data_IF_011846989297
#
_entry.id   IF_011846989297
#
_cell.length_a   1.000
_cell.length_b   1.000
_cell.length_c   1.000
_cell.angle_alpha   90.00
_cell.angle_beta   90.00
_cell.angle_gamma   90.00
#
_symmetry.space_group_name_H-M   'P 1'
#
loop_
_entity.id
_entity.type
_entity.pdbx_description
1 polymer ?
#
# COMPACT_ATOMS: atom_id res chain seq x y z
N UNK A 1 -45.32 13.31 -22.58
CA UNK A 1 -44.98 13.51 -21.37
C UNK A 1 -45.47 12.64 -20.64
N UNK A 2 -44.88 11.87 -20.13
CA UNK A 2 -45.29 11.01 -18.80
C UNK A 2 -44.01 10.91 -17.64
N UNK A 3 -44.58 11.36 -16.71
CA UNK A 3 -43.32 11.58 -15.66
C UNK A 3 -43.83 9.82 -14.61
N UNK A 4 -43.38 9.01 -14.52
CA UNK A 4 -42.04 9.09 -13.71
C UNK A 4 -42.66 8.25 -12.45
N UNK A 5 -42.05 7.00 -12.44
CA UNK A 5 -42.81 6.36 -11.54
C UNK A 5 -41.95 6.03 -10.34
N UNK A 6 -42.17 6.68 -8.81
CA UNK A 6 -41.51 6.76 -8.02
C UNK A 6 -42.87 6.32 -7.25
N UNK A 7 -42.21 5.19 -6.34
CA UNK A 7 -43.28 4.60 -5.67
C UNK A 7 -43.49 4.77 -4.48
N UNK A 8 -44.75 5.07 -3.97
CA UNK A 8 -44.81 5.63 -2.00
C UNK A 8 -45.61 4.64 -1.68
N UNK A 9 -44.96 4.35 -0.02
CA UNK A 9 -45.69 3.86 0.92
C UNK A 9 -46.27 4.75 1.83
N UNK A 10 -47.84 4.84 2.17
CA UNK A 10 -48.76 5.46 2.59
C UNK A 10 -48.10 5.31 4.08
N UNK A 11 -47.93 6.28 4.86
CA UNK A 11 -47.70 6.37 6.08
C UNK A 11 -49.11 7.16 6.74
N UNK A 12 -50.11 6.62 7.64
CA UNK A 12 -51.41 7.07 8.10
C UNK A 12 -51.89 8.50 8.70
N UNK A 13 -50.56 9.17 8.38
CA UNK A 13 -50.53 10.56 9.03
C UNK A 13 -50.23 11.50 8.44
N UNK A 14 -50.28 11.59 7.40
CA UNK A 14 -50.95 12.86 6.28
C UNK A 14 -49.29 13.79 6.30
N UNK A 15 -48.37 13.63 6.56
CA UNK A 15 -46.99 13.90 6.23
C UNK A 15 -46.30 13.36 5.18
N UNK A 16 -46.28 13.64 4.39
CA UNK A 16 -45.27 13.32 3.06
C UNK A 16 -43.48 14.19 3.15
N UNK A 17 -42.82 13.42 3.94
CA UNK A 17 -41.43 14.19 3.83
C UNK A 17 -40.55 13.33 2.64
N UNK A 18 -40.32 14.24 1.42
CA UNK A 18 -39.70 13.45 0.25
C UNK A 18 -38.08 13.25 1.13
N UNK A 19 -38.00 12.05 0.76
CA UNK A 19 -36.80 11.40 1.31
C UNK A 19 -35.85 11.45 -0.27
N UNK A 20 -34.93 12.99 -0.20
CA UNK A 20 -33.87 13.52 -0.96
C UNK A 20 -32.98 12.28 -1.08
N UNK A 21 -32.88 11.78 -2.22
CA UNK A 21 -31.60 10.74 -2.34
C UNK A 21 -30.40 11.80 -2.63
N UNK A 22 -29.74 12.27 -0.98
CA UNK A 22 -28.45 12.79 -1.26
C UNK A 22 -27.96 11.93 -1.48
N UNK A 23 -27.41 11.62 -2.81
CA UNK A 23 -25.88 11.65 -4.03
C UNK A 23 -25.18 12.61 -2.91
N UNK A 24 -25.18 11.58 -2.04
CA UNK A 24 -23.46 11.86 -1.13
C UNK A 24 -22.51 11.97 -1.99
N UNK A 25 -22.02 13.26 -3.21
CA UNK A 25 -20.29 13.48 -2.64
C UNK A 25 -20.16 13.57 -1.83
N UNK A 26 -19.09 12.70 -1.13
CA UNK A 26 -18.25 12.93 -0.11
C UNK A 26 -17.46 13.88 -0.34
N UNK A 27 -17.58 15.13 -0.14
CA UNK A 27 -16.59 15.86 -0.34
C UNK A 27 -15.48 15.75 0.60
N UNK A 28 -14.38 15.91 -0.42
CA UNK A 28 -12.97 15.73 0.84
C UNK A 28 -12.42 16.52 1.23
N UNK A 29 -13.70 17.40 2.10
CA UNK A 29 -13.64 18.13 3.12
C UNK A 29 -13.32 17.53 4.16
N UNK A 30 -11.35 17.73 4.66
CA UNK A 30 -11.28 16.91 6.16
C UNK A 30 -10.27 15.83 6.01
N UNK A 31 -9.17 15.87 4.82
CA UNK A 31 -7.99 14.60 5.17
C UNK A 31 -6.91 15.91 6.14
N UNK A 32 -6.91 15.59 7.47
CA UNK A 32 -6.69 16.59 8.05
C UNK A 32 -5.05 16.51 8.90
N UNK A 33 -4.82 15.16 7.42
CA UNK A 33 -3.06 15.30 7.31
C UNK A 33 -2.76 16.00 6.09
N UNK A 34 -1.71 15.97 6.01
CA UNK A 34 -0.59 16.51 4.64
C UNK A 34 -0.56 15.01 4.07
N UNK A 35 -0.37 14.70 2.93
CA UNK A 35 0.61 13.57 1.85
C UNK A 35 2.08 13.49 2.89
N UNK A 36 2.66 14.68 2.86
CA UNK A 36 4.02 14.68 3.22
C UNK A 36 3.84 14.20 4.84
N UNK A 37 3.31 14.49 5.55
CA UNK A 37 2.99 13.88 7.17
C UNK A 37 2.79 12.46 6.98
N UNK A 38 2.75 11.64 5.93
CA UNK A 38 2.00 10.50 6.16
C UNK A 38 3.59 9.17 6.22
N UNK A 39 3.73 8.22 6.99
CA UNK A 39 4.89 7.57 7.18
C UNK A 39 4.50 6.05 6.84
N UNK A 40 3.18 5.80 6.76
CA UNK A 40 2.92 4.80 6.71
C UNK A 40 2.30 3.97 5.11
N UNK A 41 2.18 2.79 4.66
CA UNK A 41 2.03 2.67 3.17
C UNK A 41 -0.05 2.43 3.31
N UNK A 42 -0.40 2.16 4.34
CA UNK A 42 -1.83 2.00 4.88
C UNK A 42 -2.34 3.56 4.93
N UNK A 43 -1.87 4.46 5.46
CA UNK A 43 -1.84 5.62 5.56
C UNK A 43 -1.89 7.00 4.01
N UNK A 44 -1.36 6.08 3.23
CA UNK A 44 -0.87 6.97 2.07
C UNK A 44 -1.72 6.45 1.37
N UNK A 45 -2.21 4.97 1.63
CA UNK A 45 -3.22 4.14 -0.12
C UNK A 45 -4.82 4.55 0.74
N UNK A 46 -4.95 4.76 2.13
CA UNK A 46 -6.17 5.94 2.48
C UNK A 46 -6.25 7.05 2.36
N UNK A 47 -4.95 7.93 2.38
CA UNK A 47 -5.63 8.98 2.12
C UNK A 47 -5.48 9.07 0.34
N UNK A 48 -4.68 8.65 -0.26
CA UNK A 48 -5.07 8.81 -1.82
C UNK A 48 -6.42 8.33 -1.90
N UNK A 49 -7.28 7.54 -1.48
CA UNK A 49 -8.21 6.57 -2.01
C UNK A 49 -9.37 8.03 -1.43
N UNK A 50 -9.44 8.46 -0.03
CA UNK A 50 -10.38 9.62 0.08
C UNK A 50 -10.13 10.77 -0.74
N UNK A 51 -8.89 11.08 -1.20
CA UNK A 51 -8.77 12.07 -2.04
C UNK A 51 -9.72 12.13 -3.29
N UNK A 52 -9.47 10.90 -3.50
CA UNK A 52 -10.32 10.50 -5.01
C UNK A 52 -11.81 10.31 -4.54
N UNK A 53 -12.31 10.24 -3.49
CA UNK A 53 -13.59 9.94 -3.00
C UNK A 53 -14.25 8.50 -3.24
N UNK A 54 -13.08 7.43 -3.14
CA UNK A 54 -13.31 6.20 -3.84
C UNK A 54 -13.44 5.41 -2.82
N UNK A 55 -14.98 4.15 -2.66
CA UNK A 55 -14.71 3.14 -1.89
C UNK A 55 -13.73 1.78 -2.09
N UNK A 56 -13.49 1.49 -0.93
CA UNK A 56 -12.35 0.20 -1.25
C UNK A 56 -12.56 -0.77 -2.27
N UNK A 57 -14.28 -0.96 -3.18
CA UNK A 57 -14.75 -2.15 -3.61
C UNK A 57 -14.18 -1.14 -5.06
N UNK A 58 -14.31 -0.47 -5.14
CA UNK A 58 -14.34 0.52 -6.60
C UNK A 58 -12.90 0.73 -6.73
N UNK A 59 -11.72 0.67 -6.02
CA UNK A 59 -10.34 0.47 -6.17
C UNK A 59 -10.52 -0.75 -6.62
N UNK A 60 -10.33 -2.11 -5.72
CA UNK A 60 -10.12 -2.91 -6.34
C UNK A 60 -10.59 -3.34 -7.75
N UNK A 61 -11.31 -2.91 -7.46
CA UNK A 61 -12.08 -3.20 -9.55
C UNK A 61 -11.47 -3.02 -10.11
N UNK A 62 -10.83 -1.35 -9.84
CA UNK A 62 -9.80 -0.60 -11.48
C UNK A 62 -8.69 -1.03 -11.13
N UNK A 63 -8.33 -1.73 -9.88
CA UNK A 63 -6.42 -1.73 -10.22
C UNK A 63 -6.86 -3.74 -10.40
N UNK A 64 -8.20 -4.21 -10.47
CA UNK A 64 -8.29 -5.52 -10.53
C UNK A 64 -7.34 -6.48 -9.88
N UNK A 65 -8.08 -6.16 -8.38
CA UNK A 65 -7.22 -7.07 -7.44
C UNK A 65 -8.95 -7.37 -6.58
N UNK A 66 -8.30 -8.57 -5.28
CA UNK A 66 -9.65 -8.53 -4.55
C UNK A 66 -10.00 -7.57 -3.69
N UNK A 67 -11.10 -7.45 -3.46
CA UNK A 67 -11.87 -6.20 -2.27
C UNK A 67 -11.12 -6.34 -0.66
N UNK A 68 -10.71 -7.98 -0.97
CA UNK A 68 -10.02 -8.15 0.63
C UNK A 68 -8.49 -7.83 0.87
N UNK A 69 -7.66 -7.90 0.21
CA UNK A 69 -6.58 -7.86 -0.79
C UNK A 69 -6.51 -6.38 -0.66
N UNK A 70 -7.01 -5.81 -1.12
CA UNK A 70 -6.83 -4.02 -0.90
C UNK A 70 -7.31 -3.47 0.53
N UNK A 71 -8.24 -4.41 1.14
CA UNK A 71 -8.64 -4.34 2.73
C UNK A 71 -7.98 -4.00 3.71
N UNK A 72 -6.74 -5.83 3.17
CA UNK A 72 -5.53 -6.13 3.70
C UNK A 72 -4.27 -4.79 3.72
N UNK A 73 -4.22 -4.45 2.81
CA UNK A 73 -3.04 -3.28 2.38
C UNK A 73 -3.83 -2.10 3.26
N UNK A 74 -5.06 -1.20 3.14
CA UNK A 74 -5.74 -0.46 4.28
C UNK A 74 -5.20 -0.93 5.51
N UNK A 75 -5.40 -1.81 5.60
CA UNK A 75 -5.26 -1.97 7.41
C UNK A 75 -3.78 -2.07 8.03
N UNK A 76 -2.99 -1.98 6.90
CA UNK A 76 -1.54 -2.78 7.17
C UNK A 76 -0.83 -4.34 7.46
N UNK A 77 -1.73 -5.54 7.10
CA UNK A 77 -1.80 -6.97 7.56
C UNK A 77 -0.99 -7.33 6.10
N UNK A 78 -0.81 -6.92 5.58
CA UNK A 78 0.53 -7.08 4.61
C UNK A 78 1.75 -7.22 4.58
N UNK A 79 2.18 -8.47 4.44
CA UNK A 79 3.86 -8.66 4.84
C UNK A 79 4.43 -7.97 3.54
N UNK A 80 3.99 -7.85 2.60
CA UNK A 80 4.12 -7.56 1.26
C UNK A 80 3.26 -7.21 0.06
N UNK A 81 3.10 -5.83 -0.60
CA UNK A 81 2.73 -5.94 -1.43
C UNK A 81 2.48 -6.07 -2.68
N UNK A 82 2.06 -7.24 -3.34
CA UNK A 82 2.22 -7.16 -4.46
C UNK A 82 2.45 -6.12 -5.74
N UNK A 83 3.80 -6.21 -6.27
CA UNK A 83 4.05 -5.19 -7.71
C UNK A 83 3.12 -5.01 -8.79
N UNK A 84 2.62 -5.85 -9.15
CA UNK A 84 1.51 -5.92 -10.07
C UNK A 84 0.69 -4.92 -9.23
N UNK A 85 -0.35 -4.94 -8.15
CA UNK A 85 -0.64 -4.03 -7.56
C UNK A 85 -0.70 -2.58 -6.94
N UNK A 86 0.75 -2.98 -6.52
CA UNK A 86 1.10 -1.24 -6.40
C UNK A 86 1.62 -0.65 -7.80
N UNK A 87 2.36 -1.16 -8.54
CA UNK A 87 2.06 -0.59 -9.60
C UNK A 87 0.51 0.53 -10.05
N UNK A 88 -0.50 -0.05 -10.23
CA UNK A 88 -1.51 0.24 -10.58
C UNK A 88 -2.06 1.44 -9.91
N UNK A 89 -1.90 1.03 -8.42
CA UNK A 89 -2.50 2.00 -7.12
C UNK A 89 -1.50 3.12 -7.30
N UNK A 90 -0.65 3.11 -7.69
CA UNK A 90 0.39 4.31 -7.99
C UNK A 90 -0.14 5.38 -9.48
N UNK A 91 -0.40 4.16 -10.51
CA UNK A 91 -0.98 4.68 -11.69
C UNK A 91 -2.27 5.42 -11.46
N UNK A 92 -3.25 4.81 -10.33
CA UNK A 92 -4.68 5.08 -10.12
C UNK A 92 -4.26 7.01 -9.31
N UNK A 93 -3.56 6.44 -8.60
CA UNK A 93 -3.40 7.77 -7.44
C UNK A 93 -2.31 8.91 -8.01
N UNK A 94 -1.75 8.44 -9.37
CA UNK A 94 -0.80 9.47 -9.85
C UNK A 94 0.24 10.11 -8.90
N UNK A 95 0.86 8.81 -8.06
CA UNK A 95 1.37 9.22 -7.02
C UNK A 95 2.58 8.17 -7.32
N UNK A 96 4.23 8.53 -7.54
CA UNK A 96 5.71 7.50 -7.18
C UNK A 96 4.91 6.38 -6.44
N UNK A 97 6.10 5.13 -7.15
CA UNK A 97 5.63 3.74 -6.45
C UNK A 97 6.59 4.12 -5.12
N UNK A 98 7.44 4.81 -5.10
CA UNK A 98 8.31 5.42 -4.01
C UNK A 98 8.02 6.04 -3.57
N UNK A 99 7.30 6.97 -3.95
CA UNK A 99 6.49 7.92 -2.60
C UNK A 99 5.01 7.14 -2.33
N UNK A 100 4.78 5.93 -2.65
CA UNK A 100 3.29 5.08 -2.05
C UNK A 100 4.11 4.32 -0.86
N UNK A 101 4.61 4.01 -1.14
CA UNK A 101 5.77 2.75 -0.35
C UNK A 101 6.62 3.53 0.79
N UNK A 102 6.79 2.64 1.55
CA UNK A 102 7.68 2.76 3.08
C UNK A 102 8.92 2.26 2.32
N UNK A 103 10.00 2.33 3.30
CA UNK A 103 11.47 2.35 2.85
C UNK A 103 11.32 0.97 3.07
N UNK A 104 10.62 -0.15 4.07
CA UNK A 104 10.84 -1.16 3.85
C UNK A 104 9.93 -2.42 2.81
N UNK A 105 9.08 -1.22 2.49
CA UNK A 105 8.13 -2.26 1.15
C UNK A 105 8.68 -1.55 0.08
N UNK A 106 9.45 -0.40 -0.18
CA UNK A 106 10.28 -0.22 -1.34
C UNK A 106 11.30 -1.37 -1.97
N UNK A 107 11.92 -1.68 -0.22
CA UNK A 107 13.38 -2.41 -0.60
C UNK A 107 12.51 -4.70 -0.71
N UNK A 108 11.61 -4.37 -0.54
CA UNK A 108 11.02 -5.64 -1.02
C UNK A 108 10.14 -5.42 -2.83
N UNK A 109 9.60 -4.68 -2.91
CA UNK A 109 9.58 -4.25 -4.25
C UNK A 109 10.87 -3.77 -5.36
N UNK A 110 11.78 -3.58 -4.39
CA UNK A 110 12.71 -3.01 -5.61
C UNK A 110 13.76 -4.32 -5.90
N UNK A 111 13.18 -6.01 -5.03
CA UNK A 111 14.27 -6.93 -5.58
C UNK A 111 15.04 -7.05 -4.40
N UNK A 112 14.89 -7.99 -3.54
CA UNK A 112 15.75 -7.92 -2.18
C UNK A 112 16.87 -8.76 -2.68
N UNK A 113 16.62 -9.78 -3.17
CA UNK A 113 17.72 -10.23 -3.91
C UNK A 113 19.62 -9.70 -4.22
N UNK A 114 18.99 -9.47 -5.45
CA UNK A 114 20.00 -8.76 -6.28
C UNK A 114 20.56 -7.28 -5.16
N UNK A 115 19.44 -6.39 -4.80
CA UNK A 115 19.92 -5.57 -3.66
C UNK A 115 21.37 -5.99 -2.93
N UNK A 116 20.97 -6.71 -1.85
CA UNK A 116 21.66 -7.30 -0.84
C UNK A 116 23.09 -7.93 -1.83
N UNK A 117 22.79 -8.90 -2.89
CA UNK A 117 24.22 -9.34 -3.19
C UNK A 117 25.12 -7.99 -4.09
N UNK A 118 24.40 -7.35 -4.91
CA UNK A 118 24.93 -5.72 -5.36
C UNK A 118 25.88 -5.55 -4.61
N UNK A 119 24.97 -4.81 -3.16
CA UNK A 119 25.97 -4.43 -2.16
C UNK A 119 27.20 -5.00 -1.47
N UNK A 120 26.38 -6.18 -1.44
CA UNK A 120 27.84 -6.93 -0.92
C UNK A 120 29.31 -7.56 -1.51
N UNK A 121 28.98 -7.20 -2.98
CA UNK A 121 29.67 -7.48 -4.21
C UNK A 121 30.67 -6.25 -4.46
N UNK A 122 29.64 -4.86 -4.24
CA UNK A 122 30.00 -3.32 -4.06
C UNK A 122 31.37 -3.16 -2.99
N UNK A 123 31.14 -4.00 -2.07
CA UNK A 123 32.31 -3.67 -1.12
C UNK A 123 33.06 -4.66 -0.89
N UNK A 124 33.17 -5.44 -1.78
CA UNK A 124 34.30 -6.93 -2.21
C UNK A 124 34.13 -7.55 -0.67
N UNK A 125 33.09 -7.79 0.11
CA UNK A 125 32.85 -8.16 1.18
C UNK A 125 32.35 -10.07 0.49
N UNK A 126 33.21 -11.21 1.41
CA UNK A 126 32.68 -12.70 2.09
C UNK A 126 31.32 -12.53 2.28
N UNK A 127 30.33 -13.52 2.03
CA UNK A 127 28.96 -13.48 2.69
C UNK A 127 28.56 -13.27 4.34
N UNK A 128 30.29 -13.58 4.73
CA UNK A 128 30.24 -13.92 6.62
C UNK A 128 30.70 -12.57 6.78
N UNK A 129 31.89 -11.64 6.21
CA UNK A 129 32.10 -10.15 6.78
C UNK A 129 31.10 -9.16 6.58
N UNK A 130 29.93 -9.92 5.28
CA UNK A 130 29.00 -8.46 5.73
C UNK A 130 27.39 -9.12 6.12
N UNK A 131 27.88 -9.87 6.77
CA UNK A 131 26.71 -10.41 7.73
C UNK A 131 27.39 -10.21 9.03
N UNK A 132 28.49 -10.18 9.60
CA UNK A 132 29.32 -9.57 10.13
C UNK A 132 29.02 -8.01 10.55
N UNK A 133 29.65 -7.52 10.04
CA UNK A 133 29.03 -6.04 9.07
C UNK A 133 27.41 -5.35 9.59
N UNK A 134 26.52 -6.59 9.29
CA UNK A 134 25.27 -5.96 8.65
C UNK A 134 24.84 -6.38 10.04
N UNK A 135 25.46 -6.80 10.97
CA UNK A 135 25.11 -7.68 12.45
C UNK A 135 23.49 -8.76 12.15
N UNK A 136 23.34 -9.79 10.74
CA UNK A 136 23.12 -10.65 10.76
C UNK A 136 23.59 -12.31 10.29
N UNK A 137 23.13 -13.06 10.54
CA UNK A 137 23.57 -14.64 10.42
C UNK A 137 24.36 -14.66 9.08
N UNK A 138 25.12 -15.34 8.96
CA UNK A 138 25.50 -15.64 7.33
C UNK A 138 25.16 -16.34 6.52
N UNK A 139 23.86 -17.39 7.53
CA UNK A 139 23.02 -17.95 6.56
C UNK A 139 22.02 -17.51 6.43
N UNK A 140 21.63 -16.17 7.22
CA UNK A 140 20.49 -14.97 6.14
C UNK A 140 20.95 -15.16 5.19
N UNK A 141 22.14 -14.22 5.03
CA UNK A 141 22.75 -13.82 3.76
C UNK A 141 22.75 -14.21 2.76
N UNK A 142 22.70 -15.39 2.94
CA UNK A 142 23.00 -17.00 1.98
C UNK A 142 21.70 -17.10 1.16
N UNK A 143 20.76 -17.22 2.32
CA UNK A 143 19.54 -17.71 2.11
C UNK A 143 18.25 -16.71 1.64
N UNK A 144 18.94 -15.25 1.80
CA UNK A 144 18.66 -14.23 0.71
C UNK A 144 18.94 -13.85 -0.50
N UNK A 145 20.17 -14.20 -0.28
CA UNK A 145 20.87 -14.08 -2.05
C UNK A 145 20.16 -15.27 -3.07
N UNK A 146 19.65 -16.49 -2.46
CA UNK A 146 19.73 -17.44 -3.22
C UNK A 146 17.71 -17.36 -3.30
N UNK A 147 16.99 -16.10 -2.66
CA UNK A 147 15.23 -16.49 -2.76
C UNK A 147 15.16 -17.13 -1.81
N UNK A 148 15.54 -17.64 -0.77
CA UNK A 148 15.20 -19.00 -0.39
C UNK A 148 14.09 -18.56 0.68
N UNK A 149 14.92 -17.40 1.00
CA UNK A 149 14.04 -16.96 2.73
C UNK A 149 13.72 -15.43 2.44
N UNK A 150 12.58 -14.86 2.58
CA UNK A 150 12.31 -13.24 2.35
C UNK A 150 13.19 -12.52 4.36
N UNK A 151 13.47 -11.24 3.21
CA UNK A 151 13.89 -10.07 4.66
C UNK A 151 13.04 -10.32 5.67
N UNK A 152 12.62 -10.46 6.73
CA UNK A 152 12.11 -9.51 7.75
C UNK A 152 12.59 -8.05 8.26
N UNK A 153 11.56 -7.42 8.38
CA UNK A 153 11.77 -6.09 8.61
C UNK A 153 12.75 -5.79 9.64
N UNK A 154 12.71 -6.74 10.94
CA UNK A 154 14.04 -6.71 11.69
C UNK A 154 15.20 -7.02 11.72
N UNK A 155 15.16 -7.99 10.57
CA UNK A 155 16.79 -8.23 9.45
C UNK A 155 17.15 -7.22 8.75
N UNK A 156 15.78 -6.17 8.11
CA UNK A 156 16.38 -5.67 7.22
C UNK A 156 16.55 -4.32 7.80
N UNK A 157 15.76 -3.62 9.05
CA UNK A 157 16.41 -2.61 9.90
C UNK A 157 18.09 -2.29 9.52
N UNK A 158 18.80 -3.80 9.89
CA UNK A 158 20.14 -4.05 10.53
C UNK A 158 20.72 -4.07 9.01
N UNK A 159 20.27 -4.26 7.68
CA UNK A 159 20.94 -4.49 6.82
C UNK A 159 20.99 -2.96 6.15
N UNK A 160 19.77 -1.86 6.45
CA UNK A 160 19.39 -0.99 5.17
C UNK A 160 21.02 0.35 5.60
N UNK A 161 21.58 -0.05 6.85
CA UNK A 161 22.70 0.92 6.74
C UNK A 161 23.92 0.61 6.31
N UNK A 162 23.77 -0.71 5.76
CA UNK A 162 25.12 -1.52 4.90
C UNK A 162 24.89 -1.06 3.86
N UNK A 163 23.69 -1.41 2.75
CA UNK A 163 22.96 -0.99 1.82
C UNK A 163 23.00 0.34 1.33
N UNK A 164 23.23 1.19 1.80
CA UNK A 164 23.33 2.64 1.45
C UNK A 164 25.32 3.22 1.25
N UNK A 165 26.18 2.12 2.15
CA UNK A 165 27.61 1.69 1.84
C UNK A 165 28.11 1.56 0.51
#
# INVERSE_FOLDING_TARGET
>A
MPLGDGLYLMGRSGRCAPLYVHTFQVFAMGIGKRYEDLHTVPERLRWCRLRLGLMQKEVAQRVGISQTLYEEMERGDCQEYPAYAVDKLAELYQVPVEDLLDEYSRFLYGGPVDRIRYARKRLGLSRKAFAELAGVGEKSVRDWEMGRKKTRKKSWERLKAVLIL
#
